data_IF_815997764966
#
_entry.id   IF_815997764966
#
_cell.length_a   1.000
_cell.length_b   1.000
_cell.length_c   1.000
_cell.angle_alpha   90.00
_cell.angle_beta   90.00
_cell.angle_gamma   90.00
#
_symmetry.space_group_name_H-M   'P 1'
#
loop_
_entity.id
_entity.type
_entity.pdbx_description
1 polymer ?
#
# COMPACT_ATOMS: atom_id res chain seq x y z
N UNK A 1 1.83 -10.30 -8.89
CA UNK A 1 1.90 -11.67 -7.83
C UNK A 1 0.47 -11.68 -7.39
N UNK A 2 -0.07 -13.08 -7.41
CA UNK A 2 -1.39 -13.04 -6.86
C UNK A 2 -1.46 -14.23 -5.36
N UNK A 3 -1.88 -13.37 -4.26
CA UNK A 3 -2.43 -13.65 -2.77
C UNK A 3 -3.74 -14.54 -2.82
N UNK A 4 -3.34 -15.69 -1.42
CA UNK A 4 -4.74 -15.83 -1.25
C UNK A 4 -5.21 -15.50 0.55
N UNK A 5 -6.61 -15.61 0.69
CA UNK A 5 -7.13 -15.05 2.08
C UNK A 5 -8.21 -16.38 2.07
N UNK A 6 -7.95 -17.08 2.72
CA UNK A 6 -9.11 -18.27 3.29
C UNK A 6 -10.66 -17.38 3.88
N UNK A 7 -9.97 -16.16 4.84
CA UNK A 7 -11.24 -15.71 5.43
C UNK A 7 -12.60 -14.98 3.87
N UNK A 8 -11.89 -15.02 2.78
CA UNK A 8 -12.76 -14.12 1.87
C UNK A 8 -14.03 -14.85 2.02
N UNK A 9 -15.43 -14.26 1.82
CA UNK A 9 -15.86 -15.19 0.98
C UNK A 9 -16.05 -15.94 0.35
N UNK A 10 -16.27 -17.06 -0.13
CA UNK A 10 -16.26 -17.87 -1.15
C UNK A 10 -17.79 -17.38 -2.19
N UNK A 11 -17.07 -17.48 -3.67
CA UNK A 11 -18.24 -16.89 -4.54
C UNK A 11 -17.94 -17.93 -6.15
N UNK A 12 -17.39 -18.47 -5.99
CA UNK A 12 -16.79 -19.21 -6.74
C UNK A 12 -15.50 -19.54 -7.48
N UNK A 13 -14.92 -20.02 -8.43
CA UNK A 13 -13.32 -20.18 -8.74
C UNK A 13 -12.80 -18.88 -8.66
N UNK A 14 -11.32 -18.85 -7.65
CA UNK A 14 -10.86 -17.09 -7.31
C UNK A 14 -11.65 -16.86 -6.45
N UNK A 15 -12.18 -17.08 -5.78
CA UNK A 15 -13.05 -16.00 -4.80
C UNK A 15 -11.80 -15.72 -3.53
N UNK A 16 -11.20 -16.49 -3.60
CA UNK A 16 -9.87 -16.51 -2.43
C UNK A 16 -8.98 -15.71 -2.88
N UNK A 17 -8.47 -15.17 -4.04
CA UNK A 17 -7.20 -14.72 -4.80
C UNK A 17 -7.45 -13.35 -4.75
N UNK A 18 -6.44 -12.91 -4.52
CA UNK A 18 -6.39 -11.45 -4.14
C UNK A 18 -5.05 -10.95 -5.12
N UNK A 19 -5.01 -10.29 -6.21
CA UNK A 19 -3.95 -9.62 -6.96
C UNK A 19 -3.56 -8.49 -7.00
N UNK A 20 -2.06 -8.68 -7.14
CA UNK A 20 -1.29 -7.27 -6.66
C UNK A 20 -0.38 -7.04 -7.76
N UNK A 21 -0.60 -5.59 -8.78
CA UNK A 21 0.43 -5.32 -9.65
C UNK A 21 0.96 -4.33 -9.17
N UNK A 22 1.76 -4.43 -7.60
CA UNK A 22 2.40 -2.86 -7.66
C UNK A 22 3.82 -2.47 -8.14
N UNK A 23 4.78 -3.84 -8.70
CA UNK A 23 5.43 -3.38 -9.68
C UNK A 23 5.15 -2.26 -10.89
N UNK A 24 3.96 -3.65 -11.80
CA UNK A 24 3.91 -2.28 -12.56
C UNK A 24 3.01 -1.25 -12.05
N UNK A 25 2.39 -0.96 -11.59
CA UNK A 25 1.82 0.32 -10.70
C UNK A 25 2.79 1.55 -10.78
N UNK A 26 4.31 1.19 -9.74
CA UNK A 26 5.10 1.95 -9.24
C UNK A 26 5.87 2.29 -10.84
N UNK A 27 5.91 1.40 -11.45
CA UNK A 27 6.57 1.94 -12.68
C UNK A 27 5.82 3.09 -13.71
N UNK A 28 4.52 2.59 -13.12
CA UNK A 28 3.31 3.23 -14.23
C UNK A 28 3.75 4.66 -13.32
N UNK A 29 3.43 4.93 -11.75
CA UNK A 29 3.56 6.18 -11.54
C UNK A 29 5.12 6.81 -11.52
N UNK A 30 6.83 6.18 -11.85
CA UNK A 30 7.32 6.82 -11.74
C UNK A 30 7.41 6.75 -13.45
N UNK A 31 6.45 6.95 -14.25
CA UNK A 31 6.49 7.61 -15.66
C UNK A 31 5.60 8.63 -15.65
N UNK A 32 5.05 9.09 -14.63
CA UNK A 32 3.94 10.03 -15.05
C UNK A 32 4.89 11.77 -15.70
N UNK A 33 5.24 11.86 -14.22
CA UNK A 33 5.85 12.97 -14.12
C UNK A 33 6.90 13.71 -15.75
N UNK A 34 7.55 12.64 -16.30
CA UNK A 34 8.47 12.18 -17.93
C UNK A 34 7.28 12.37 -18.82
N UNK A 35 6.44 11.98 -18.77
CA UNK A 35 4.98 11.72 -20.04
C UNK A 35 4.55 13.51 -20.08
N UNK A 36 4.39 13.62 -18.79
CA UNK A 36 4.00 15.06 -18.49
C UNK A 36 4.87 16.40 -19.10
N UNK A 37 5.85 15.93 -18.63
CA UNK A 37 7.39 16.97 -19.60
C UNK A 37 7.59 16.89 -20.82
N UNK A 38 6.97 15.85 -21.26
CA UNK A 38 6.94 15.92 -22.61
C UNK A 38 5.29 16.38 -23.23
N UNK A 39 4.54 17.14 -22.70
CA UNK A 39 3.57 17.35 -23.05
C UNK A 39 2.14 16.47 -23.43
N UNK A 40 2.16 15.49 -22.91
CA UNK A 40 1.47 14.21 -23.17
C UNK A 40 0.29 14.38 -21.93
N UNK A 41 -1.02 14.30 -21.84
CA UNK A 41 -1.97 14.53 -20.99
C UNK A 41 -2.40 13.14 -20.45
N UNK A 42 -1.95 12.90 -19.41
CA UNK A 42 -2.55 11.91 -18.03
C UNK A 42 -4.04 11.66 -17.68
N UNK A 43 -4.55 10.86 -18.34
CA UNK A 43 -5.93 10.95 -17.77
C UNK A 43 -5.70 9.82 -17.13
N UNK A 44 -7.89 9.34 -16.73
CA UNK A 44 -8.05 7.77 -15.61
C UNK A 44 -6.93 7.94 -14.16
N UNK A 45 -6.13 8.81 -13.96
CA UNK A 45 -5.35 8.31 -12.67
C UNK A 45 -5.85 8.20 -11.48
N UNK A 46 -6.98 8.26 -11.38
CA UNK A 46 -7.57 8.21 -10.51
C UNK A 46 -8.13 6.55 -10.22
N UNK A 47 -8.09 5.91 -11.39
CA UNK A 47 -7.82 4.03 -11.61
C UNK A 47 -7.16 3.79 -11.12
N UNK A 48 -5.88 4.25 -10.51
CA UNK A 48 -4.74 3.57 -10.01
C UNK A 48 -4.70 3.31 -8.61
N UNK A 49 -4.23 1.90 -8.35
CA UNK A 49 -4.76 1.85 -6.86
C UNK A 49 -3.39 2.68 -6.07
N UNK A 50 -3.38 2.20 -4.76
CA UNK A 50 -2.48 2.52 -3.51
C UNK A 50 -1.11 1.41 -3.37
N UNK A 51 -0.10 1.86 -3.74
CA UNK A 51 1.42 0.83 -3.36
C UNK A 51 0.70 -0.12 -2.11
N UNK A 52 0.80 -1.13 -2.04
CA UNK A 52 0.78 -2.44 -1.26
C UNK A 52 2.05 -2.48 -0.61
N UNK A 53 2.67 -1.69 -0.20
CA UNK A 53 4.17 -1.67 0.16
C UNK A 53 4.54 -1.54 1.68
N UNK A 54 5.34 -1.82 2.49
CA UNK A 54 6.11 -1.70 4.06
C UNK A 54 5.49 -0.61 4.52
N UNK A 55 6.33 0.43 3.80
CA UNK A 55 6.31 1.96 4.23
C UNK A 55 4.74 2.08 4.62
N UNK A 56 4.03 2.29 3.34
CA UNK A 56 2.54 2.59 3.41
C UNK A 56 1.53 1.29 4.45
N UNK A 57 1.82 0.60 4.58
CA UNK A 57 1.14 -0.64 5.29
C UNK A 57 1.66 -0.56 6.70
N UNK A 58 2.98 0.03 7.05
CA UNK A 58 3.30 0.26 7.62
C UNK A 58 2.99 1.37 9.16
N UNK A 59 2.94 2.27 8.09
CA UNK A 59 2.17 3.44 9.01
C UNK A 59 0.92 3.18 9.10
N UNK A 60 -0.17 2.35 9.18
CA UNK A 60 -1.43 1.96 8.98
C UNK A 60 -1.23 1.46 10.88
N UNK A 61 -0.61 0.62 11.42
CA UNK A 61 0.11 0.03 12.22
C UNK A 61 0.81 0.57 13.22
N UNK A 62 1.39 1.92 12.55
CA UNK A 62 2.71 1.95 13.70
C UNK A 62 1.45 3.64 14.48
N UNK A 63 0.76 4.15 13.45
CA UNK A 63 -0.45 4.75 14.12
C UNK A 63 -1.37 4.23 15.13
N UNK A 64 -1.59 2.93 14.64
CA UNK A 64 -2.45 2.59 15.35
C UNK A 64 -4.16 2.23 14.41
N UNK A 65 -4.07 2.41 13.34
CA UNK A 65 -5.21 2.39 12.55
C UNK A 65 -5.60 1.12 12.19
N UNK A 66 -4.19 -0.20 12.15
CA UNK A 66 -4.13 -1.24 12.09
C UNK A 66 -3.58 -1.98 13.61
N UNK A 67 -4.38 -3.04 14.17
CA UNK A 67 -3.80 -3.60 15.09
C UNK A 67 -3.53 -5.05 14.74
N UNK A 68 -2.17 -5.43 15.24
CA UNK A 68 -2.16 -7.06 15.08
C UNK A 68 -3.40 -8.13 16.23
N UNK A 69 -3.87 -8.54 15.41
CA UNK A 69 -4.67 -9.84 16.32
C UNK A 69 -3.73 -10.47 17.22
N UNK A 70 -2.84 -10.83 16.65
CA UNK A 70 -1.66 -12.05 17.47
C UNK A 70 -0.40 -11.00 17.15
N UNK A 71 0.51 -11.32 18.80
CA UNK A 71 1.75 -10.87 18.33
C UNK A 71 2.61 -11.80 17.60
N UNK A 72 2.44 -12.91 17.11
CA UNK A 72 3.15 -13.28 16.42
C UNK A 72 2.76 -12.61 14.98
N UNK A 73 1.88 -11.91 14.54
CA UNK A 73 2.34 -10.87 13.30
C UNK A 73 3.15 -10.03 12.89
N UNK A 74 3.57 -9.60 13.91
CA UNK A 74 4.40 -8.21 14.50
C UNK A 74 6.04 -8.99 14.66
N UNK A 75 6.08 -10.21 15.71
CA UNK A 75 7.28 -10.83 16.09
C UNK A 75 7.66 -11.87 15.48
N UNK A 76 7.50 -12.66 14.54
CA UNK A 76 7.73 -14.01 13.49
C UNK A 76 7.77 -13.17 12.04
N UNK A 77 9.00 -13.39 11.08
CA UNK A 77 8.79 -13.31 9.64
C UNK A 77 7.99 -13.79 8.87
N UNK A 78 7.30 -13.44 7.56
CA UNK A 78 6.14 -14.13 6.91
C UNK A 78 6.78 -13.96 5.64
N UNK A 79 6.21 -15.14 4.78
CA UNK A 79 6.39 -15.37 3.51
C UNK A 79 5.73 -14.29 2.65
N UNK A 80 6.03 -13.46 1.69
CA UNK A 80 5.43 -12.80 0.65
C UNK A 80 3.98 -13.42 0.16
N UNK A 81 3.64 -14.56 -0.04
CA UNK A 81 2.53 -15.45 -0.29
C UNK A 81 1.84 -15.75 1.14
N UNK A 82 2.11 -15.72 2.17
CA UNK A 82 1.36 -15.87 3.29
C UNK A 82 -0.23 -15.21 3.55
N UNK A 83 -0.83 -15.46 4.23
CA UNK A 83 -1.89 -14.84 4.42
C UNK A 83 -2.02 -13.98 5.04
N UNK A 84 -0.96 -13.57 6.31
CA UNK A 84 -1.15 -12.37 6.98
C UNK A 84 -0.47 -11.32 6.29
N UNK A 85 0.44 -11.86 5.37
CA UNK A 85 1.04 -10.84 4.15
C UNK A 85 0.06 -10.38 2.98
N UNK A 86 -0.81 -10.89 2.93
CA UNK A 86 -1.39 -10.97 1.80
C UNK A 86 -2.98 -10.03 2.31
N UNK A 87 -3.09 -10.49 3.54
CA UNK A 87 -4.08 -9.49 4.13
C UNK A 87 -3.89 -8.23 4.79
N UNK A 88 -2.45 -7.97 5.35
CA UNK A 88 -2.23 -6.57 5.64
C UNK A 88 -2.10 -5.81 4.42
N UNK A 89 -1.41 -6.85 3.10
CA UNK A 89 -1.39 -5.27 1.61
C UNK A 89 -2.53 -5.57 0.93
N UNK A 90 -3.84 -6.05 1.13
CA UNK A 90 -4.97 -5.62 1.10
C UNK A 90 -5.73 -4.34 2.01
N UNK A 91 -5.70 -4.53 3.33
CA UNK A 91 -5.70 -4.07 4.18
C UNK A 91 -5.06 -2.25 3.58
N UNK A 92 -3.74 -2.17 3.39
CA UNK A 92 -3.38 -1.45 2.66
C UNK A 92 -3.40 -0.68 1.73
N UNK A 93 -4.30 -1.00 0.41
CA UNK A 93 -4.68 -0.37 -0.51
C UNK A 93 -6.16 0.02 0.10
N UNK A 94 -7.13 -0.36 0.85
CA UNK A 94 -8.33 0.01 0.86
C UNK A 94 -8.05 1.02 1.86
N UNK A 95 -7.01 1.49 2.97
CA UNK A 95 -6.87 1.75 3.67
C UNK A 95 -6.34 3.51 3.17
N UNK A 96 -5.71 3.15 2.21
CA UNK A 96 -4.67 4.43 1.43
C UNK A 96 -5.87 5.29 0.43
N UNK A 97 -7.10 5.02 -0.03
CA UNK A 97 -7.90 5.79 -0.60
C UNK A 97 -9.06 6.19 0.54
N UNK A 98 -9.46 5.32 1.67
CA UNK A 98 -9.46 6.44 2.97
C UNK A 98 -8.98 7.48 3.07
N UNK A 99 -7.65 7.08 3.40
CA UNK A 99 -6.64 8.47 3.80
C UNK A 99 -6.90 9.20 2.39
N UNK A 100 -6.41 9.06 1.32
CA UNK A 100 -6.63 10.19 0.42
C UNK A 100 -7.93 11.26 0.66
N UNK A 101 -9.01 10.05 1.06
CA UNK A 101 -10.46 10.68 1.22
C UNK A 101 -10.27 11.96 2.10
N UNK A 102 -10.00 10.65 3.53
CA UNK A 102 -9.89 12.33 4.83
C UNK A 102 -8.89 13.59 4.65
N UNK A 103 -7.61 13.14 3.81
CA UNK A 103 -6.81 14.31 3.36
C UNK A 103 -7.70 15.17 2.57
N UNK A 104 -7.62 15.05 1.85
CA UNK A 104 -8.64 16.03 1.04
C UNK A 104 -9.65 16.74 1.37
N UNK A 105 -10.34 15.88 2.44
CA UNK A 105 -11.35 17.01 3.42
C UNK A 105 -11.10 17.65 4.18
N UNK A 106 -9.96 17.44 4.87
CA UNK A 106 -9.02 18.25 5.73
C UNK A 106 -8.48 19.53 4.59
N UNK A 107 -7.95 19.48 3.86
CA UNK A 107 -7.08 20.21 2.94
C UNK A 107 -8.41 21.20 1.66
N UNK A 108 -9.60 20.67 2.00
CA UNK A 108 -10.43 21.38 1.08
C UNK A 108 -9.92 20.91 -0.43
N UNK A 109 -9.71 19.94 -1.00
CA UNK A 109 -8.95 19.26 -2.31
C UNK A 109 -9.86 18.45 -2.78
N UNK A 110 -10.02 18.29 -3.81
CA UNK A 110 -10.54 17.32 -4.72
C UNK A 110 -9.36 16.25 -5.70
N UNK A 111 -9.95 15.59 -6.14
CA UNK A 111 -9.26 13.99 -6.61
C UNK A 111 -8.27 14.64 -7.79
N UNK A 112 -8.36 15.53 -8.22
CA UNK A 112 -7.95 16.33 -9.65
C UNK A 112 -7.16 17.49 -9.35
N UNK A 113 -6.89 17.97 -7.82
CA UNK A 113 -5.69 18.78 -7.21
C UNK A 113 -5.04 17.88 -6.53
N UNK A 114 -5.73 16.97 -5.90
CA UNK A 114 -4.56 16.14 -5.33
C UNK A 114 -4.98 14.35 -5.32
N UNK A 115 -4.85 14.10 -6.44
CA UNK A 115 -4.68 12.66 -6.99
C UNK A 115 -4.27 11.55 -5.89
N UNK A 116 -4.26 10.08 -5.80
CA UNK A 116 -3.76 9.32 -4.84
C UNK A 116 -2.15 9.08 -4.69
N UNK A 117 -1.73 9.74 -6.18
CA UNK A 117 -0.60 9.40 -6.33
C UNK A 117 0.22 10.24 -5.43
N UNK A 118 -0.03 11.61 -5.40
CA UNK A 118 0.68 12.25 -4.77
C UNK A 118 0.18 12.71 -3.18
N UNK A 119 -0.73 12.02 -2.67
CA UNK A 119 -0.79 11.63 -1.11
C UNK A 119 -0.32 10.46 -0.87
N UNK A 120 0.68 9.41 -1.81
CA UNK A 120 1.51 8.76 -1.58
C UNK A 120 2.15 8.69 -1.54
N UNK A 121 3.19 9.55 -2.66
CA UNK A 121 4.80 10.15 -2.44
C UNK A 121 4.97 11.01 -1.17
N UNK A 122 4.33 12.20 -0.91
CA UNK A 122 4.25 13.46 -0.12
C UNK A 122 3.62 12.94 0.80
N UNK A 123 2.72 12.21 1.05
CA UNK A 123 2.15 11.33 2.88
C UNK A 123 2.63 10.24 3.20
N UNK A 124 2.01 9.37 2.66
CA UNK A 124 1.87 7.62 3.74
C UNK A 124 2.91 7.18 3.27
N UNK A 125 4.12 7.30 1.98
CA UNK A 125 5.17 6.82 2.24
C UNK A 125 6.22 7.50 2.63
N UNK A 126 6.68 8.86 2.54
CA UNK A 126 7.16 9.88 3.07
C UNK A 126 7.23 9.62 4.89
N UNK A 127 6.04 9.64 5.10
CA UNK A 127 5.90 9.87 6.65
C UNK A 127 6.10 8.29 7.32
N UNK A 128 5.27 7.23 6.34
CA UNK A 128 5.63 5.74 6.62
C UNK A 128 7.27 5.28 7.06
N UNK A 129 7.89 6.10 6.07
CA UNK A 129 9.46 5.85 6.65
C UNK A 129 10.01 6.35 7.55
N UNK A 130 9.42 7.71 7.82
CA UNK A 130 10.15 8.56 8.75
C UNK A 130 9.42 7.92 10.32
N UNK A 131 8.51 7.59 10.42
CA UNK A 131 8.03 6.88 11.61
C UNK A 131 8.54 5.58 11.71
N UNK A 132 8.81 4.88 10.77
CA UNK A 132 9.39 3.42 11.00
C UNK A 132 10.91 3.54 11.56
N UNK A 133 12.15 4.82 10.48
CA UNK A 133 12.82 5.52 11.16
C UNK A 133 13.52 5.49 12.45
N UNK A 134 11.90 6.23 12.82
CA UNK A 134 12.57 6.42 14.28
C UNK A 134 11.54 5.66 15.33
N UNK A 135 11.30 4.99 15.07
CA UNK A 135 10.57 3.12 16.11
C UNK A 135 11.57 2.09 16.01
N UNK A 136 11.69 2.18 14.69
CA UNK A 136 13.00 0.90 14.35
C UNK A 136 13.65 0.49 13.70
N UNK A 137 14.68 2.01 12.97
CA UNK A 137 15.62 2.22 12.63
C UNK A 137 15.11 1.88 11.05
N UNK A 138 14.17 2.05 10.52
CA UNK A 138 13.46 1.70 9.06
C UNK A 138 12.98 0.66 8.96
N UNK A 139 12.95 0.05 10.01
CA UNK A 139 12.58 -1.73 10.13
C UNK A 139 11.08 -1.72 10.01
N UNK A 140 9.78 -2.21 8.53
CA UNK A 140 8.61 -2.59 9.09
C UNK A 140 8.07 -2.99 10.24
N UNK A 141 7.02 -2.73 10.83
CA UNK A 141 6.69 -3.64 11.48
C UNK A 141 6.13 -5.04 11.70
N UNK A 142 5.74 -5.56 10.07
CA UNK A 142 5.13 -6.82 9.98
C UNK A 142 6.72 -7.14 9.06
N UNK A 143 7.58 -8.06 9.55
CA UNK A 143 8.58 -8.91 8.91
C UNK A 143 8.78 -9.87 8.18
N UNK A 144 8.92 -9.28 6.99
CA UNK A 144 8.98 -10.02 5.42
C UNK A 144 10.00 -11.43 5.49
N UNK A 145 9.96 -12.34 5.09
CA UNK A 145 11.08 -13.07 4.75
C UNK A 145 11.27 -13.27 3.50
N UNK A 146 12.38 -12.71 2.35
CA UNK A 146 12.61 -12.34 1.23
C UNK A 146 14.02 -12.49 1.47
N UNK A 147 14.10 -13.32 0.70
CA UNK A 147 15.54 -13.57 -0.60
C UNK A 147 15.88 -11.81 -1.59
N UNK A 148 15.03 -11.16 -1.90
CA UNK A 148 15.56 -9.97 -2.38
C UNK A 148 14.70 -9.92 -3.50
N UNK A 149 14.43 -11.32 -3.64
CA UNK A 149 13.44 -11.37 -5.03
C UNK A 149 12.09 -11.32 -5.36
N UNK A 150 11.12 -10.89 -4.18
CA UNK A 150 9.57 -10.38 -4.11
C UNK A 150 9.94 -9.35 -2.88
N UNK A 151 9.71 -7.94 -3.41
CA UNK A 151 9.50 -6.70 -3.32
C UNK A 151 8.01 -6.50 -2.21
#
# INVERSE_FOLDING_TARGET
MCGFISALRDTGFGSHLVPFHKLSQWLTYSLLEPLQELGLEITGLNQLTGLPEYRNGGLCLDLGLLQAKHAAVTHDPHLPQSEVIVEWRSLTVILLDQIAAAVRAKLAMDETALPLVKVLQGGTWSAGRQIAANLRGGSPPIQLESDGTVF
#
